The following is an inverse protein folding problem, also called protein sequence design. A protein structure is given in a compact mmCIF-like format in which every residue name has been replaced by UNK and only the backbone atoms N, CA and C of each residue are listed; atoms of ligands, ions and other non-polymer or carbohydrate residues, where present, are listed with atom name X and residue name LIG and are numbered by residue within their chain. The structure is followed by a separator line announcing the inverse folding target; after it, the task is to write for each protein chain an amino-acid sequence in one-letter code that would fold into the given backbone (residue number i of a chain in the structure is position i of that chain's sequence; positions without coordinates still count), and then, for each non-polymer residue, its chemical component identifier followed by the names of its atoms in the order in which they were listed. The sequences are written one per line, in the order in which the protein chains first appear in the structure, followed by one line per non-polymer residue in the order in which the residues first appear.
data_IF_946416501153
#
_entry.id   IF_946416501153
#
_cell.length_a   1.000
_cell.length_b   1.000
_cell.length_c   1.000
_cell.angle_alpha   90.00
_cell.angle_beta   90.00
_cell.angle_gamma   90.00
#
_symmetry.space_group_name_H-M   'P 1'
#
loop_
_entity.id
_entity.type
_entity.pdbx_description
1 polymer ?
#
# COMPACT_ATOMS: atom_id res chain seq x y z
N UNK A 1 -15.50 -116.26 -3.43
CA UNK A 1 -14.56 -115.78 -4.30
C UNK A 1 -15.00 -114.80 -5.49
N UNK A 2 -13.90 -113.55 -4.86
CA UNK A 2 -14.79 -112.34 -5.87
C UNK A 2 -13.82 -112.13 -6.44
N UNK A 3 -14.08 -111.51 -7.96
CA UNK A 3 -12.95 -111.00 -8.75
C UNK A 3 -12.91 -109.28 -8.68
N UNK A 4 -12.04 -108.87 -8.80
CA UNK A 4 -11.52 -107.21 -8.69
C UNK A 4 -12.00 -107.01 -10.25
N UNK A 5 -12.38 -105.93 -10.02
CA UNK A 5 -12.92 -104.62 -10.60
C UNK A 5 -11.80 -103.65 -10.72
N UNK A 6 -10.96 -103.44 -12.34
CA UNK A 6 -10.12 -102.39 -12.38
C UNK A 6 -10.72 -101.07 -12.85
N UNK A 7 -10.54 -100.25 -12.14
CA UNK A 7 -11.07 -98.99 -12.87
C UNK A 7 -9.96 -97.82 -13.54
N UNK A 8 -10.50 -98.11 -15.03
CA UNK A 8 -9.43 -96.52 -15.31
C UNK A 8 -9.79 -95.72 -14.96
N UNK A 9 -8.97 -94.76 -14.55
CA UNK A 9 -8.97 -92.85 -13.93
C UNK A 9 -8.65 -92.53 -15.64
N UNK A 10 -9.59 -91.85 -16.27
CA UNK A 10 -8.91 -90.67 -17.51
C UNK A 10 -8.71 -89.24 -16.83
N UNK A 11 -7.31 -89.13 -16.47
CA UNK A 11 -7.34 -87.66 -16.47
C UNK A 11 -7.36 -86.64 -17.38
N UNK A 12 -8.52 -85.96 -17.28
CA UNK A 12 -8.74 -84.77 -18.33
C UNK A 12 -8.01 -83.46 -17.91
N UNK A 13 -7.14 -83.65 -18.49
CA UNK A 13 -5.84 -81.78 -18.91
C UNK A 13 -6.85 -80.72 -18.79
N UNK A 14 -7.64 -80.25 -18.17
CA UNK A 14 -7.84 -78.83 -18.51
C UNK A 14 -6.94 -77.66 -18.59
N UNK A 15 -6.71 -77.67 -19.95
CA UNK A 15 -6.38 -76.48 -20.42
C UNK A 15 -6.25 -74.88 -19.60
N UNK A 16 -5.85 -74.00 -19.03
CA UNK A 16 -6.16 -72.93 -18.69
C UNK A 16 -5.69 -71.72 -19.40
N UNK A 17 -6.29 -70.70 -19.87
CA UNK A 17 -5.80 -69.89 -20.22
C UNK A 17 -4.96 -68.82 -19.87
N UNK A 18 -3.54 -68.36 -20.85
CA UNK A 18 -2.84 -67.61 -20.14
C UNK A 18 -3.56 -66.19 -19.70
N UNK A 19 -3.10 -66.09 -18.66
CA UNK A 19 -3.10 -64.70 -17.63
C UNK A 19 -2.54 -63.36 -18.52
N UNK A 20 -3.06 -62.66 -19.19
CA UNK A 20 -2.80 -61.86 -19.47
C UNK A 20 -1.96 -60.52 -18.15
N UNK A 21 -0.63 -60.67 -17.98
CA UNK A 21 -0.27 -59.50 -17.41
C UNK A 21 -0.31 -58.27 -17.98
N UNK A 22 -1.26 -57.63 -17.64
CA UNK A 22 -1.33 -56.30 -18.10
C UNK A 22 -0.22 -55.61 -17.47
N UNK A 23 0.86 -55.20 -18.37
CA UNK A 23 2.20 -54.05 -17.96
C UNK A 23 1.55 -53.00 -17.34
N UNK A 24 1.46 -52.34 -16.14
CA UNK A 24 0.81 -51.13 -15.80
C UNK A 24 2.34 -50.19 -16.02
N UNK A 25 1.22 -49.53 -16.87
CA UNK A 25 2.51 -48.08 -17.85
C UNK A 25 3.25 -47.76 -16.42
N UNK A 26 4.72 -47.12 -16.59
CA UNK A 26 4.97 -46.42 -15.41
C UNK A 26 4.08 -45.37 -15.14
N UNK A 27 3.73 -45.10 -14.19
CA UNK A 27 3.21 -43.58 -14.03
C UNK A 27 4.33 -42.62 -13.95
N UNK A 28 4.58 -41.74 -15.51
CA UNK A 28 5.71 -40.66 -15.22
C UNK A 28 5.22 -40.21 -13.83
N UNK A 29 5.88 -40.37 -13.29
CA UNK A 29 5.99 -39.02 -12.00
C UNK A 29 6.62 -37.84 -12.44
N UNK A 30 5.90 -37.20 -12.83
CA UNK A 30 5.95 -35.90 -12.57
C UNK A 30 7.17 -35.25 -11.48
N UNK A 31 8.45 -35.14 -11.88
CA UNK A 31 9.57 -35.12 -10.76
C UNK A 31 9.71 -33.97 -11.06
N UNK A 32 8.93 -32.78 -11.63
CA UNK A 32 9.38 -31.46 -11.62
C UNK A 32 8.24 -30.35 -11.55
N UNK A 33 7.82 -30.56 -10.48
CA UNK A 33 6.75 -29.11 -10.11
C UNK A 33 7.94 -27.81 -10.21
N UNK A 34 7.91 -27.51 -10.90
CA UNK A 34 8.71 -26.16 -10.96
C UNK A 34 8.03 -25.16 -10.15
N UNK A 35 9.04 -25.04 -8.85
CA UNK A 35 8.10 -23.97 -8.18
C UNK A 35 8.55 -22.46 -9.10
N UNK A 36 7.59 -21.75 -9.43
CA UNK A 36 7.46 -20.31 -10.10
C UNK A 36 8.09 -19.51 -8.44
N UNK A 37 9.27 -19.34 -8.88
CA UNK A 37 9.89 -18.35 -8.39
C UNK A 37 9.10 -17.22 -8.22
N UNK A 38 8.50 -16.36 -6.73
CA UNK A 38 8.01 -15.25 -6.86
C UNK A 38 8.35 -14.22 -7.67
N UNK A 39 8.14 -13.47 -8.58
CA UNK A 39 8.36 -12.23 -8.81
C UNK A 39 8.64 -11.01 -7.84
N UNK A 40 9.61 -10.27 -7.67
CA UNK A 40 9.35 -8.93 -6.89
C UNK A 40 8.39 -8.35 -7.30
N UNK A 41 8.01 -7.26 -5.86
CA UNK A 41 6.84 -6.32 -6.56
C UNK A 41 6.89 -5.15 -7.40
N UNK A 42 6.64 -4.72 -8.76
CA UNK A 42 6.73 -3.79 -9.60
C UNK A 42 7.15 -2.04 -8.76
N UNK A 43 7.89 -2.10 -9.28
CA UNK A 43 8.08 -0.02 -8.90
C UNK A 43 7.24 0.51 -8.74
N UNK A 44 6.62 0.08 -10.26
CA UNK A 44 5.21 1.44 -10.26
C UNK A 44 4.31 0.33 -11.54
N UNK A 45 3.27 1.00 -11.01
CA UNK A 45 2.05 0.27 -11.71
C UNK A 45 1.06 1.33 -12.38
N UNK A 46 0.10 0.87 -13.73
CA UNK A 46 -0.70 1.93 -14.44
C UNK A 46 -2.12 1.52 -13.60
N UNK A 47 -2.57 2.46 -13.65
CA UNK A 47 -4.58 1.85 -12.65
C UNK A 47 -5.03 3.07 -13.32
N UNK A 48 -6.34 2.69 -13.68
CA UNK A 48 -7.78 3.44 -14.34
C UNK A 48 -8.39 4.33 -13.00
N UNK A 49 -7.94 5.56 -13.30
CA UNK A 49 -8.37 6.64 -12.23
C UNK A 49 -10.06 6.85 -11.49
N UNK A 50 -10.34 6.29 -12.69
CA UNK A 50 -12.34 6.65 -12.48
C UNK A 50 -12.77 5.02 -12.16
N UNK A 51 -11.82 4.07 -11.95
CA UNK A 51 -12.17 3.01 -10.92
C UNK A 51 -11.12 2.56 -9.96
N UNK A 52 -10.64 3.77 -9.28
CA UNK A 52 -9.88 3.14 -8.48
C UNK A 52 -10.89 3.60 -6.65
N UNK A 53 -10.34 2.51 -5.66
CA UNK A 53 -10.68 2.44 -5.04
C UNK A 53 -9.96 2.27 -3.60
N UNK A 54 -10.46 2.33 -2.42
CA UNK A 54 -9.39 2.29 -0.99
C UNK A 54 -9.69 1.24 -0.40
N UNK A 55 -8.91 0.77 0.38
CA UNK A 55 -9.21 -0.10 1.51
C UNK A 55 -8.32 -0.16 2.93
N UNK A 56 -8.32 -0.59 4.02
CA UNK A 56 -7.63 -0.61 4.81
C UNK A 56 -8.01 -2.14 5.44
N UNK A 57 -6.72 -2.91 5.82
CA UNK A 57 -7.02 -4.17 6.52
C UNK A 57 -7.45 -4.06 7.78
N UNK A 58 -8.14 -5.41 8.61
CA UNK A 58 -8.44 -5.34 9.74
C UNK A 58 -6.81 -5.55 10.50
N UNK A 59 -6.98 -4.95 11.70
CA UNK A 59 -5.98 -4.95 12.70
C UNK A 59 -5.81 -6.65 13.21
N UNK A 60 -4.76 -7.39 13.79
CA UNK A 60 -4.59 -8.34 14.60
C UNK A 60 -3.49 -8.48 14.96
N UNK A 61 -3.66 -8.74 16.14
CA UNK A 61 -2.31 -9.14 17.48
C UNK A 61 -2.00 -10.62 17.29
N UNK A 62 -3.05 -11.27 16.55
CA UNK A 62 -2.40 -13.24 16.51
C UNK A 62 -1.04 -13.18 15.80
N UNK A 63 -0.08 -13.72 16.38
CA UNK A 63 1.25 -14.34 15.78
C UNK A 63 1.97 -13.32 15.52
N UNK A 64 3.21 -12.97 15.06
CA UNK A 64 4.26 -12.69 14.47
C UNK A 64 4.18 -11.72 13.18
N UNK A 65 4.64 -10.49 12.83
CA UNK A 65 4.65 -9.75 11.33
C UNK A 65 4.11 -10.55 10.43
N UNK A 66 5.03 -12.09 10.00
CA UNK A 66 4.83 -12.49 8.96
C UNK A 66 3.16 -13.22 8.98
N UNK A 67 2.34 -14.00 10.39
CA UNK A 67 1.03 -14.09 10.09
C UNK A 67 0.49 -13.44 9.74
N UNK A 68 0.63 -11.92 10.98
CA UNK A 68 -0.51 -11.04 10.92
C UNK A 68 -0.43 -10.53 9.06
N UNK A 69 0.63 -10.21 8.36
CA UNK A 69 0.03 -9.67 6.91
C UNK A 69 -0.30 -10.37 6.09
N UNK A 70 -0.01 -12.19 6.22
CA UNK A 70 -0.43 -12.84 5.33
C UNK A 70 -2.03 -12.78 6.03
N UNK A 71 -2.75 -12.73 6.98
CA UNK A 71 -4.28 -12.33 7.27
C UNK A 71 -4.82 -10.90 7.17
N UNK A 72 -4.15 -10.20 7.39
CA UNK A 72 -4.23 -8.75 6.34
C UNK A 72 -4.58 -9.06 4.91
N UNK A 73 -3.27 -9.54 4.37
CA UNK A 73 -3.64 -9.34 2.64
C UNK A 73 -4.77 -10.73 2.41
N UNK A 74 -4.69 -11.67 2.64
CA UNK A 74 -6.15 -12.71 2.71
C UNK A 74 -7.25 -11.70 2.95
N UNK A 75 -7.25 -11.11 3.79
CA UNK A 75 -8.47 -9.74 4.17
C UNK A 75 -8.93 -9.12 2.95
N UNK A 76 -7.69 -8.24 2.83
CA UNK A 76 -7.94 -7.41 1.61
C UNK A 76 -8.28 -8.01 0.11
N UNK A 77 -7.45 -9.22 -0.13
CA UNK A 77 -8.29 -10.13 -1.21
C UNK A 77 -9.40 -10.56 -1.10
N UNK A 78 -10.18 -10.96 -0.09
CA UNK A 78 -11.28 -11.28 0.46
C UNK A 78 -12.77 -9.86 0.08
N UNK A 79 -12.16 -8.98 0.62
CA UNK A 79 -13.12 -7.52 0.53
C UNK A 79 -12.87 -6.81 -1.01
N UNK A 80 -11.95 -7.06 -1.78
CA UNK A 80 -11.71 -6.45 -2.63
C UNK A 80 -13.14 -7.56 -4.06
N UNK A 81 -12.87 -8.17 -3.48
CA UNK A 81 -14.57 -9.11 -4.19
C UNK A 81 -14.13 -9.37 -6.02
N UNK A 82 -12.62 -9.58 -6.37
CA UNK A 82 -12.25 -9.02 -7.94
C UNK A 82 -11.74 -8.12 -8.39
N UNK A 83 -11.75 -6.95 -7.36
CA UNK A 83 -11.13 -6.19 -7.96
C UNK A 83 -9.82 -6.44 -7.49
N UNK A 84 -8.53 -5.65 -8.66
CA UNK A 84 -7.67 -5.57 -8.59
C UNK A 84 -7.04 -5.16 -7.61
N UNK A 85 -5.29 -5.23 -6.32
CA UNK A 85 -4.88 -4.61 -5.74
C UNK A 85 -4.04 -4.12 -6.67
N UNK A 86 -3.75 -2.77 -6.48
CA UNK A 86 -2.30 -2.24 -7.53
C UNK A 86 -1.55 -1.47 -6.85
N UNK A 87 -2.00 -0.99 -5.57
CA UNK A 87 -0.66 -0.39 -4.63
C UNK A 87 -1.28 -1.32 -3.37
N UNK A 88 -0.04 -1.25 -2.40
CA UNK A 88 0.00 -1.79 -0.88
C UNK A 88 0.79 -0.43 0.00
N UNK A 89 0.54 -0.03 0.77
CA UNK A 89 1.09 0.94 1.68
C UNK A 89 1.00 0.26 3.11
N UNK A 90 2.10 -0.44 3.64
CA UNK A 90 2.18 -0.84 4.70
C UNK A 90 2.85 -0.60 5.74
N UNK A 91 2.10 -0.02 6.75
CA UNK A 91 2.74 0.30 8.06
C UNK A 91 3.28 -0.68 9.37
N UNK A 92 3.83 -1.00 9.12
CA UNK A 92 4.43 -1.59 10.01
C UNK A 92 5.10 -1.28 11.34
N UNK A 93 4.84 -2.20 12.49
CA UNK A 93 5.34 -1.82 13.98
C UNK A 93 6.26 -2.99 15.03
N UNK A 94 7.10 -2.26 15.98
CA UNK A 94 7.94 -3.31 16.08
C UNK A 94 8.92 -4.22 15.37
N UNK A 95 9.26 -4.82 15.55
CA UNK A 95 10.78 -5.62 15.65
C UNK A 95 10.78 -6.44 14.30
N UNK A 96 9.50 -6.87 13.73
CA UNK A 96 9.63 -7.95 13.03
C UNK A 96 10.24 -7.32 11.72
N UNK A 97 10.82 -8.19 10.82
CA UNK A 97 11.75 -8.03 9.41
C UNK A 97 10.84 -7.26 8.42
N UNK A 98 10.69 -6.26 8.64
CA UNK A 98 9.93 -5.59 7.08
C UNK A 98 10.45 -5.83 5.87
N UNK A 99 11.52 -6.15 5.44
CA UNK A 99 11.93 -6.78 4.09
C UNK A 99 10.96 -8.22 3.78
N UNK A 100 10.33 -8.83 4.88
CA UNK A 100 9.62 -10.32 4.47
C UNK A 100 8.04 -9.48 3.59
N UNK A 101 8.06 -8.71 3.71
CA UNK A 101 6.81 -7.60 3.51
C UNK A 101 6.43 -7.72 1.92
N UNK A 102 7.57 -7.82 1.14
CA UNK A 102 7.78 -7.81 0.24
C UNK A 102 7.41 -9.05 -0.51
N UNK A 103 8.51 -10.01 0.04
CA UNK A 103 8.25 -11.95 -0.37
C UNK A 103 6.77 -11.98 -0.16
N UNK A 104 6.10 -11.90 0.50
CA UNK A 104 4.98 -12.52 1.53
C UNK A 104 3.39 -12.26 0.34
N UNK A 105 4.13 -10.71 -0.15
CA UNK A 105 3.38 -9.94 -1.20
C UNK A 105 3.48 -11.49 -2.37
N UNK A 106 4.80 -11.24 -2.96
CA UNK A 106 4.97 -11.51 -3.97
C UNK A 106 4.35 -13.13 -3.43
N UNK A 107 4.68 -14.16 -2.64
CA UNK A 107 3.88 -15.20 -2.72
C UNK A 107 2.89 -15.99 -2.69
N UNK A 108 2.08 -14.67 -2.29
CA UNK A 108 0.36 -14.77 -1.63
C UNK A 108 0.34 -14.61 -3.66
N UNK A 109 0.41 -13.46 -3.96
CA UNK A 109 -0.05 -12.77 -5.34
C UNK A 109 0.53 -14.10 -6.18
N UNK A 110 1.45 -14.75 -6.19
CA UNK A 110 1.83 -16.18 -7.10
C UNK A 110 1.08 -16.94 -6.94
N UNK A 111 0.87 -17.26 -5.30
CA UNK A 111 0.09 -18.69 -4.79
C UNK A 111 -1.28 -18.67 -5.25
N UNK A 112 -1.79 -17.13 -5.35
CA UNK A 112 -3.32 -17.00 -6.19
C UNK A 112 -3.27 -16.28 -7.49
N UNK A 113 -2.43 -16.79 -8.37
CA UNK A 113 -2.16 -15.89 -9.72
C UNK A 113 -2.53 -14.66 -9.83
N UNK A 114 -2.69 -13.73 -8.74
CA UNK A 114 -2.69 -12.27 -9.14
C UNK A 114 -2.02 -11.63 -9.37
N UNK A 115 -1.76 -10.37 -9.82
CA UNK A 115 -1.40 -9.57 -10.69
C UNK A 115 -0.22 -8.76 -9.38
N UNK A 116 0.93 -8.64 -9.52
CA UNK A 116 1.93 -7.79 -8.25
C UNK A 116 1.02 -6.91 -8.28
N UNK A 117 1.17 -5.67 -7.01
CA UNK A 117 0.80 -4.96 -6.52
C UNK A 117 2.26 -3.73 -6.40
N UNK A 118 2.23 -2.22 -6.84
CA UNK A 118 3.33 -1.64 -6.56
C UNK A 118 3.32 -1.51 -4.48
N UNK A 119 4.56 -1.73 -4.02
CA UNK A 119 4.47 -1.67 -2.62
C UNK A 119 5.34 -0.70 -2.10
N UNK A 120 5.00 0.05 -1.20
CA UNK A 120 5.41 0.39 0.13
C UNK A 120 5.76 0.37 1.81
N UNK A 121 6.73 -0.08 2.13
CA UNK A 121 6.42 -0.53 3.23
C UNK A 121 7.09 0.81 4.42
N UNK A 122 7.26 1.04 5.40
CA UNK A 122 7.26 2.02 6.65
C UNK A 122 6.88 1.58 7.92
N UNK A 123 8.02 1.69 8.83
CA UNK A 123 8.02 1.52 9.96
C UNK A 123 7.42 2.36 10.77
N UNK A 124 6.45 2.24 11.45
CA UNK A 124 5.47 3.46 12.35
C UNK A 124 5.56 2.81 13.71
N UNK A 125 5.68 4.16 14.62
CA UNK A 125 5.65 4.10 16.48
C UNK A 125 5.19 2.99 17.09
N UNK A 126 3.56 3.10 16.63
CA UNK A 126 2.61 2.04 16.68
C UNK A 126 1.06 2.47 16.31
N UNK A 127 0.18 0.78 16.13
CA UNK A 127 -0.86 0.38 15.46
C UNK A 127 -1.86 0.59 16.57
N UNK A 128 -3.14 0.98 15.93
CA UNK A 128 -4.27 1.09 16.89
C UNK A 128 -4.99 -0.11 18.09
N UNK A 129 -4.08 -1.29 17.88
CA UNK A 129 -4.42 -2.36 18.61
C UNK A 129 -2.83 -2.81 18.80
N UNK A 130 -3.12 -2.83 20.28
CA UNK A 130 -1.97 -3.60 21.08
C UNK A 130 -1.17 -4.80 20.19
N UNK A 131 -0.11 -5.38 19.99
CA UNK A 131 0.39 -6.61 19.41
C UNK A 131 0.15 -6.50 18.05
N UNK A 132 -0.16 -5.78 17.51
CA UNK A 132 -0.86 -5.52 15.80
C UNK A 132 0.26 -5.06 15.47
N UNK A 133 1.04 -5.62 14.54
CA UNK A 133 2.58 -5.40 13.73
C UNK A 133 2.36 -4.91 12.47
N UNK A 134 1.33 -4.67 11.72
CA UNK A 134 1.06 -4.30 10.53
C UNK A 134 -0.76 -3.97 10.43
N UNK A 135 -0.58 -2.62 9.85
CA UNK A 135 -1.69 -2.25 8.32
C UNK A 135 -0.90 -1.77 7.54
N UNK A 136 -2.50 -2.79 6.87
CA UNK A 136 -2.11 -2.21 5.26
C UNK A 136 -3.10 -1.04 4.43
N UNK A 137 -3.04 -0.14 3.74
CA UNK A 137 -3.60 0.49 2.88
C UNK A 137 -3.75 -0.64 1.52
N UNK A 138 -4.80 -0.32 0.67
CA UNK A 138 -4.70 -0.92 -0.54
C UNK A 138 -5.39 0.13 -1.23
N UNK A 139 -4.76 0.33 -2.49
CA UNK A 139 -5.27 0.28 -3.94
C UNK A 139 -6.16 -0.52 -5.09
N UNK A 140 -7.49 -0.18 -5.04
CA UNK A 140 -7.83 -0.97 -6.41
C UNK A 140 -8.25 -0.88 -7.05
N UNK A 141 -8.62 -1.29 -8.59
CA UNK A 141 -9.12 -1.55 -9.55
C UNK A 141 -10.83 -2.60 -9.46
N UNK A 142 -11.65 -1.56 -9.43
CA UNK A 142 -12.67 -2.48 -9.40
C UNK A 142 -13.34 -2.71 -11.01
N UNK A 143 -14.46 -3.49 -10.55
CA UNK A 143 -15.10 -3.66 -12.41
C UNK A 143 -15.81 -2.04 -12.68
N UNK A 144 -16.54 -0.97 -12.16
CA UNK A 144 -17.66 -0.25 -12.29
C UNK A 144 -16.50 1.07 -11.55
N UNK A 145 -17.47 2.38 -12.72
CA UNK A 145 -16.38 3.11 -12.54
C UNK A 145 -17.33 4.01 -10.90
N UNK A 146 -16.17 4.42 -10.76
CA UNK A 146 -16.49 5.08 -9.07
C UNK A 146 -16.46 6.54 -9.18
N UNK A 147 -15.34 7.19 -9.45
CA UNK A 147 -14.91 8.78 -9.93
C UNK A 147 -15.02 9.18 -11.15
N UNK A 148 -16.19 9.29 -11.80
CA UNK A 148 -15.89 9.73 -12.98
C UNK A 148 -15.38 10.82 -13.48
N UNK A 149 -15.71 11.86 -12.67
CA UNK A 149 -14.55 12.89 -12.54
C UNK A 149 -13.46 13.32 -12.39
N UNK A 150 -12.62 12.15 -12.13
CA UNK A 150 -11.42 12.09 -11.18
C UNK A 150 -11.53 12.27 -9.56
N UNK A 151 -10.23 12.37 -9.20
CA UNK A 151 -9.94 12.32 -7.82
C UNK A 151 -9.19 13.66 -7.44
N UNK A 152 -9.17 14.19 -6.46
CA UNK A 152 -8.68 14.83 -5.35
C UNK A 152 -7.69 14.44 -4.75
N UNK A 153 -6.22 14.60 -4.57
CA UNK A 153 -5.50 13.88 -3.64
C UNK A 153 -4.90 15.70 -2.57
N UNK A 154 -5.33 15.30 -1.44
CA UNK A 154 -5.01 16.38 -0.46
C UNK A 154 -3.58 15.81 0.68
N UNK A 155 -2.94 16.80 0.65
CA UNK A 155 -1.55 16.89 1.11
C UNK A 155 -1.76 16.97 2.91
N UNK A 156 -1.05 16.16 3.37
CA UNK A 156 -0.89 16.32 4.97
C UNK A 156 -1.19 17.45 5.61
N UNK A 157 -2.49 17.68 6.25
CA UNK A 157 -2.79 19.08 7.05
C UNK A 157 -3.14 18.70 8.35
N UNK A 158 -2.75 19.63 9.41
CA UNK A 158 -2.95 19.53 10.53
C UNK A 158 -1.96 20.64 11.39
N UNK A 159 -1.73 19.70 12.55
CA UNK A 159 -0.55 20.94 13.75
C UNK A 159 0.03 20.29 14.26
N UNK A 160 1.31 20.50 14.82
CA UNK A 160 2.37 20.24 14.75
C UNK A 160 2.89 20.99 16.00
N UNK A 161 3.23 20.48 17.38
CA UNK A 161 3.48 21.52 18.49
C UNK A 161 4.64 21.17 19.13
N UNK A 162 5.15 22.03 19.92
CA UNK A 162 6.79 21.55 20.46
C UNK A 162 7.12 20.67 21.39
N UNK A 163 5.72 20.25 22.02
CA UNK A 163 5.83 19.72 23.09
C UNK A 163 5.18 18.30 22.66
N UNK A 164 5.94 17.34 22.63
CA UNK A 164 5.44 15.64 22.50
C UNK A 164 4.37 15.11 23.31
N UNK A 165 3.95 15.81 24.90
CA UNK A 165 3.53 15.08 25.66
C UNK A 165 1.92 15.89 25.39
N UNK A 166 1.69 16.76 24.50
CA UNK A 166 0.15 17.52 24.21
C UNK A 166 -0.51 16.70 23.83
N UNK A 167 -1.67 16.76 24.28
CA UNK A 167 -2.85 15.81 24.05
C UNK A 167 -2.98 15.88 22.25
N UNK A 168 -3.28 14.51 21.77
CA UNK A 168 -3.56 14.68 20.26
C UNK A 168 -5.21 14.76 20.12
N UNK A 169 -5.87 14.71 20.53
CA UNK A 169 -7.34 14.84 20.31
C UNK A 169 -7.95 16.59 19.76
N UNK A 170 -7.43 17.57 20.31
CA UNK A 170 -7.64 19.22 20.03
C UNK A 170 -6.59 19.09 18.86
N UNK A 171 -5.40 18.78 18.57
CA UNK A 171 -4.46 18.67 17.30
C UNK A 171 -5.20 17.87 16.34
N UNK A 172 -6.10 16.95 16.76
CA UNK A 172 -7.05 15.87 15.55
C UNK A 172 -8.06 16.92 15.06
N UNK A 173 -8.64 17.58 16.03
CA UNK A 173 -9.84 18.69 15.59
C UNK A 173 -9.48 19.82 14.65
N UNK A 174 -8.43 19.91 14.88
CA UNK A 174 -7.89 21.35 14.03
C UNK A 174 -7.63 20.87 12.34
N UNK A 175 -7.15 19.33 12.56
CA UNK A 175 -6.61 18.53 11.37
C UNK A 175 -7.91 18.30 10.51
N UNK A 176 -8.82 18.19 11.21
CA UNK A 176 -10.28 17.46 10.50
C UNK A 176 -10.60 18.82 9.97
N UNK A 177 -10.72 20.29 10.64
CA UNK A 177 -11.20 20.94 10.06
C UNK A 177 -10.30 21.44 8.97
N UNK A 178 -9.03 21.58 8.93
CA UNK A 178 -8.42 22.01 7.60
C UNK A 178 -8.80 20.57 6.65
N UNK A 179 -8.80 19.77 6.81
CA UNK A 179 -9.27 18.59 5.90
C UNK A 179 -10.79 18.67 4.78
N UNK A 180 -11.51 19.03 5.97
CA UNK A 180 -12.81 19.58 5.36
C UNK A 180 -12.54 20.47 4.29
N UNK A 181 -11.94 21.77 4.75
CA UNK A 181 -11.54 22.93 4.31
C UNK A 181 -11.00 22.74 2.61
N UNK A 182 -10.24 21.24 2.72
CA UNK A 182 -8.98 21.51 1.56
C UNK A 182 -10.01 20.53 0.73
N UNK A 183 -11.18 19.59 1.22
CA UNK A 183 -12.10 19.14 0.63
C UNK A 183 -13.39 19.66 -0.45
N UNK A 184 -13.70 20.93 0.22
CA UNK A 184 -14.34 22.05 0.03
C UNK A 184 -13.77 22.71 -1.23
N UNK A 185 -12.78 23.05 -1.05
CA UNK A 185 -11.91 24.20 -2.00
C UNK A 185 -11.28 23.26 -3.48
N UNK A 186 -11.38 21.74 -3.17
CA UNK A 186 -11.38 20.75 -4.26
C UNK A 186 -12.86 21.26 -5.17
N UNK A 187 -14.13 21.19 -4.44
CA UNK A 187 -15.29 21.04 -4.92
C UNK A 187 -16.15 19.55 -4.86
N UNK A 188 -15.44 19.47 -4.02
CA UNK A 188 -15.86 17.96 -3.06
C UNK A 188 -16.88 18.05 -1.27
N UNK A 189 -17.29 17.19 -1.08
CA UNK A 189 -17.84 17.10 0.42
C UNK A 189 -17.41 16.05 1.36
N UNK A 190 -17.66 15.90 2.59
CA UNK A 190 -17.09 15.17 3.43
C UNK A 190 -17.70 13.95 2.99
N UNK A 191 -18.83 13.71 2.19
CA UNK A 191 -19.20 12.56 2.06
C UNK A 191 -18.25 11.90 0.68
N UNK A 192 -17.76 12.54 -0.35
CA UNK A 192 -16.87 12.41 -1.24
C UNK A 192 -15.94 11.69 -0.94
N UNK A 193 -15.28 12.19 0.60
CA UNK A 193 -13.69 11.42 0.73
C UNK A 193 -14.05 9.88 0.74
N UNK A 194 -13.06 9.33 0.58
CA UNK A 194 -13.05 7.91 0.12
C UNK A 194 -11.88 7.42 1.05
N UNK A 195 -10.41 8.16 1.40
CA UNK A 195 -9.49 7.71 2.28
C UNK A 195 -9.07 8.54 2.91
N UNK A 196 -8.94 8.84 4.29
CA UNK A 196 -8.59 9.43 5.07
C UNK A 196 -7.00 8.62 6.61
N UNK A 197 -5.74 8.71 6.26
CA UNK A 197 -5.14 8.23 6.81
C UNK A 197 -4.48 9.16 7.53
N UNK A 198 -4.83 9.12 8.95
CA UNK A 198 -4.00 10.45 10.30
C UNK A 198 -2.59 10.19 10.54
N UNK A 199 -1.74 10.66 10.90
CA UNK A 199 -0.43 10.09 11.61
C UNK A 199 -0.10 11.13 12.84
N UNK A 200 -0.15 10.24 13.63
CA UNK A 200 -0.24 10.84 15.49
C UNK A 200 1.24 10.39 15.95
N UNK A 201 1.50 11.71 17.41
CA UNK A 201 2.75 11.25 18.17
C UNK A 201 2.04 10.31 19.16
N UNK A 202 0.78 9.90 19.26
CA UNK A 202 0.23 8.72 20.57
C UNK A 202 -0.88 8.36 20.08
N UNK A 203 -1.30 7.12 20.47
CA UNK A 203 -2.26 6.62 20.12
C UNK A 203 -3.27 6.34 21.38
N UNK A 204 -2.84 7.16 22.46
CA UNK A 204 -3.51 6.67 23.90
C UNK A 204 -4.99 6.97 23.43
N UNK A 205 -5.24 7.88 23.04
CA UNK A 205 -7.22 8.19 23.53
C UNK A 205 -7.43 7.67 21.90
N UNK A 206 -7.16 6.69 21.15
CA UNK A 206 -7.61 6.50 20.18
C UNK A 206 -9.33 6.06 19.42
N UNK A 207 -9.66 5.78 20.78
CA UNK A 207 -11.37 5.72 20.79
C UNK A 207 -11.98 7.21 19.94
N UNK A 208 -11.52 7.49 20.86
CA UNK A 208 -11.70 9.24 20.46
C UNK A 208 -11.17 9.96 19.09
N UNK A 209 -9.82 9.28 19.10
CA UNK A 209 -9.45 9.93 18.03
C UNK A 209 -10.05 9.36 16.29
N UNK A 210 -10.57 8.25 16.48
CA UNK A 210 -11.02 7.82 15.51
C UNK A 210 -12.59 7.96 15.01
N UNK A 211 -13.14 8.03 16.18
CA UNK A 211 -14.54 8.63 16.29
C UNK A 211 -14.85 10.36 15.41
N UNK A 212 -13.91 11.24 16.01
CA UNK A 212 -13.98 12.26 15.07
C UNK A 212 -13.41 12.23 13.91
N UNK A 213 -12.52 10.85 13.42
CA UNK A 213 -12.45 10.52 11.60
C UNK A 213 -13.74 10.20 11.08
N UNK A 214 -14.09 9.30 12.04
CA UNK A 214 -15.49 9.14 11.40
C UNK A 214 -16.62 9.92 11.25
N UNK A 215 -16.84 10.57 12.25
CA UNK A 215 -17.68 11.87 11.78
C UNK A 215 -17.47 13.00 11.10
N UNK A 216 -16.15 12.91 10.97
CA UNK A 216 -15.72 13.84 9.84
C UNK A 216 -16.15 13.64 8.29
N UNK A 217 -15.83 12.41 8.40
CA UNK A 217 -15.68 11.75 6.98
C UNK A 217 -16.43 10.37 6.89
N UNK A 218 -17.56 10.18 7.12
CA UNK A 218 -18.39 8.66 7.34
C UNK A 218 -18.05 7.84 6.13
N UNK A 219 -18.02 8.17 5.11
CA UNK A 219 -17.82 7.38 3.89
C UNK A 219 -16.21 7.12 3.48
N UNK A 220 -15.10 7.19 4.16
CA UNK A 220 -14.00 7.45 4.10
C UNK A 220 -13.41 5.96 4.69
N UNK A 221 -12.59 5.27 3.96
CA UNK A 221 -11.73 4.42 4.98
C UNK A 221 -10.61 5.05 5.77
N UNK A 222 -10.42 4.65 6.97
CA UNK A 222 -9.70 5.30 7.61
C UNK A 222 -8.23 4.73 7.86
N UNK A 223 -7.04 4.60 7.84
CA UNK A 223 -5.63 4.46 8.40
C UNK A 223 -5.41 5.48 9.16
N UNK A 224 -5.48 4.85 11.02
CA UNK A 224 -4.38 5.58 12.13
C UNK A 224 -2.88 5.23 12.24
N UNK A 225 -1.91 5.52 12.65
CA UNK A 225 -1.01 5.30 12.99
C UNK A 225 -0.01 6.10 14.03
N UNK A 226 0.60 5.61 15.49
CA UNK A 226 1.74 6.89 15.05
C UNK A 226 2.70 6.86 14.69
N UNK A 227 3.51 7.57 14.33
CA UNK A 227 4.56 7.66 13.62
C UNK A 227 5.70 7.32 14.22
N UNK A 228 6.45 7.82 15.46
CA UNK A 228 7.57 7.53 16.27
C UNK A 228 7.72 6.76 17.81
N UNK A 229 8.12 5.88 18.25
CA UNK A 229 7.97 5.93 19.36
C UNK A 229 7.95 7.09 20.53
N UNK A 230 9.04 7.35 20.21
CA UNK A 230 9.62 8.80 20.95
C UNK A 230 9.93 9.93 19.99
N UNK A 231 8.17 10.36 20.06
CA UNK A 231 7.96 11.93 19.54
C UNK A 231 8.41 12.74 19.75
N UNK A 232 9.17 13.83 19.03
CA UNK A 232 9.93 15.01 18.89
C UNK A 232 8.73 16.24 19.16
N UNK A 233 8.00 16.10 18.86
CA UNK A 233 6.57 17.06 18.83
C UNK A 233 5.41 16.42 18.78
N UNK A 234 4.28 16.98 19.34
CA UNK A 234 2.67 16.53 19.23
C UNK A 234 2.34 17.01 17.57
N UNK A 235 1.65 15.69 17.57
CA UNK A 235 1.37 15.79 15.87
C UNK A 235 0.26 15.15 15.90
N UNK A 236 -0.53 15.78 14.97
CA UNK A 236 -2.11 15.10 14.45
C UNK A 236 -2.01 16.04 13.19
N UNK A 237 -1.35 14.84 11.92
CA UNK A 237 -1.38 15.65 10.44
C UNK A 237 -2.30 14.18 9.81
N UNK A 238 -3.19 14.71 9.17
CA UNK A 238 -4.04 13.66 8.14
C UNK A 238 -4.04 14.16 6.61
N UNK A 239 -3.67 13.36 5.88
CA UNK A 239 -4.24 13.24 4.29
C UNK A 239 -5.36 12.54 3.74
N UNK A 240 -5.83 13.14 2.47
CA UNK A 240 -7.27 12.80 2.28
C UNK A 240 -6.86 12.31 0.94
N UNK A 241 -8.19 11.74 0.34
CA UNK A 241 -8.69 11.48 -0.94
C UNK A 241 -9.87 11.51 -1.49
N UNK A 242 -10.66 12.39 -1.96
CA UNK A 242 -11.22 12.68 -2.73
C UNK A 242 -12.15 12.70 -3.76
N UNK A 243 -13.51 12.07 -4.23
CA UNK A 243 -14.17 11.61 -5.88
C UNK A 243 -14.06 13.64 -5.69
N UNK A 244 -13.90 13.97 -6.95
CA UNK A 244 -14.29 14.98 -7.42
C UNK A 244 -15.70 15.31 -8.69
N UNK A 245 -16.79 16.02 -7.94
CA UNK A 245 -18.10 16.72 -8.70
C UNK A 245 -18.27 16.60 -9.63
N UNK A 246 -17.08 17.57 -10.51
CA UNK A 246 -17.20 18.23 -12.16
C UNK A 246 -15.36 17.73 -12.37
N UNK A 247 -15.35 17.93 -13.59
CA UNK A 247 -14.42 17.49 -14.68
C UNK A 247 -13.40 18.56 -14.23
N UNK A 248 -11.90 17.71 -13.84
CA UNK A 248 -10.93 18.98 -13.96
C UNK A 248 -10.65 19.74 -15.31
N UNK A 249 -10.83 19.13 -16.29
CA UNK A 249 -10.49 20.09 -17.67
C UNK A 249 -9.27 19.70 -18.15
N UNK A 250 -8.14 19.49 -17.25
CA UNK A 250 -6.40 19.25 -17.48
C UNK A 250 -6.50 17.64 -16.87
N UNK A 251 -5.37 17.31 -17.13
CA UNK A 251 -5.12 16.17 -16.89
C UNK A 251 -4.57 16.19 -15.11
N UNK A 252 -3.78 16.98 -15.32
CA UNK A 252 -3.20 17.40 -13.27
C UNK A 252 -3.31 19.18 -13.07
N UNK A 253 -3.90 19.26 -11.98
CA UNK A 253 -3.88 20.41 -11.84
C UNK A 253 -3.78 20.84 -10.12
N UNK A 254 -3.16 21.54 -9.47
CA UNK A 254 -2.77 21.83 -7.92
C UNK A 254 -3.35 22.88 -7.77
N UNK A 255 -3.72 23.07 -6.40
CA UNK A 255 -4.77 24.21 -5.54
C UNK A 255 -4.22 24.28 -4.19
N UNK A 256 -3.36 25.54 -3.99
CA UNK A 256 -3.03 26.06 -2.69
C UNK A 256 -4.17 27.11 -2.74
N UNK A 257 -5.58 26.99 -1.68
CA UNK A 257 -6.16 28.50 -1.60
C UNK A 257 -5.43 28.96 -0.28
N UNK A 258 -5.08 30.30 -0.22
CA UNK A 258 -4.78 31.41 0.43
C UNK A 258 -5.36 31.49 2.00
N UNK A 259 -6.88 30.43 2.39
CA UNK A 259 -7.05 30.20 3.52
C UNK A 259 -6.70 29.08 4.29
N UNK A 260 -5.71 28.16 3.85
CA UNK A 260 -4.80 27.08 3.87
C UNK A 260 -3.10 27.80 3.90
N UNK A 261 -3.26 28.67 4.52
CA UNK A 261 -1.68 28.79 4.55
C UNK A 261 -0.64 28.25 3.53
N UNK A 262 -0.59 28.60 2.61
CA UNK A 262 -0.23 28.25 0.84
C UNK A 262 1.71 27.92 0.93
N UNK A 263 1.91 26.81 0.73
CA UNK A 263 3.30 26.89 1.38
C UNK A 263 4.54 26.75 0.16
N UNK A 264 5.34 27.25 -0.08
CA UNK A 264 6.36 27.23 -1.00
C UNK A 264 6.72 25.87 -1.39
N UNK A 265 6.85 24.76 -0.69
CA UNK A 265 7.23 23.79 -0.76
C UNK A 265 6.65 22.29 -1.27
N UNK A 266 4.89 22.74 -1.64
CA UNK A 266 4.21 21.93 -1.85
C UNK A 266 3.04 22.56 -1.82
N UNK A 267 2.11 21.98 -2.50
CA UNK A 267 0.73 22.26 -3.38
C UNK A 267 -0.57 21.57 -2.42
N UNK A 268 -1.41 22.08 -1.69
CA UNK A 268 -2.55 21.69 -0.68
C UNK A 268 -3.50 20.68 -1.24
N UNK A 269 -3.32 20.52 -2.43
CA UNK A 269 -4.47 20.18 -3.29
C UNK A 269 -4.05 19.49 -4.68
N UNK A 270 -3.57 18.44 -5.12
CA UNK A 270 -3.85 17.73 -6.11
C UNK A 270 -4.95 17.10 -7.12
N UNK A 271 -5.35 17.80 -8.00
CA UNK A 271 -6.62 17.42 -8.60
C UNK A 271 -6.37 16.39 -10.02
N UNK A 272 -6.70 15.15 -9.99
CA UNK A 272 -5.79 14.40 -11.34
C UNK A 272 -7.59 13.85 -11.87
N UNK A 273 -7.45 14.43 -13.05
CA UNK A 273 -8.72 14.63 -13.97
C UNK A 273 -8.06 13.29 -15.27
N UNK A 274 -6.84 13.26 -15.25
CA UNK A 274 -6.24 11.72 -15.85
C UNK A 274 -6.91 10.94 -15.73
N UNK A 275 -7.98 9.99 -16.52
CA UNK A 275 -7.92 8.48 -16.90
C UNK A 275 -7.10 7.44 -16.32
N UNK A 276 -5.66 7.90 -16.48
CA UNK A 276 -4.94 7.16 -16.11
C UNK A 276 -4.26 7.71 -14.93
N UNK A 277 -3.59 6.59 -13.51
CA UNK A 277 -2.80 7.26 -12.73
C UNK A 277 -1.74 6.18 -12.78
N UNK A 278 -0.26 6.64 -12.26
CA UNK A 278 0.27 5.97 -12.17
C UNK A 278 0.77 6.24 -10.48
N UNK A 279 1.31 4.44 -9.75
CA UNK A 279 1.29 4.38 -8.43
C UNK A 279 2.96 3.71 -8.32
N UNK A 280 3.77 4.81 -7.43
CA UNK A 280 4.87 3.82 -7.53
C UNK A 280 4.96 3.25 -5.81
N UNK A 281 5.91 2.14 -6.10
CA UNK A 281 6.49 1.59 -4.52
C UNK A 281 7.93 2.55 -3.91
N UNK A 282 7.86 2.08 -2.88
CA UNK A 282 9.24 3.02 -2.31
C UNK A 282 10.84 3.02 -2.97
N UNK A 283 11.16 4.57 -3.31
CA UNK A 283 12.11 4.19 -3.61
C UNK A 283 13.12 4.71 -2.35
N UNK A 284 13.92 3.75 -1.66
CA UNK A 284 15.09 4.35 -0.44
C UNK A 284 16.44 4.90 -0.86
N UNK A 285 17.18 6.52 0.01
CA UNK A 285 18.61 6.59 0.04
C UNK A 285 18.62 5.82 1.33
N UNK A 286 20.54 5.32 1.53
CA UNK A 286 20.93 4.80 2.08
C UNK A 286 21.84 5.63 2.24
N UNK A 287 22.32 6.10 3.68
CA UNK A 287 23.20 7.14 4.21
C UNK A 287 22.48 7.96 4.51
N UNK A 288 23.23 9.29 4.23
CA UNK A 288 22.75 10.73 4.52
C UNK A 288 23.61 12.10 4.07
N UNK A 289 23.95 11.17 2.66
CA UNK A 289 24.43 12.48 1.80
C UNK A 289 23.16 12.83 1.34
N UNK A 290 23.67 14.38 0.54
CA UNK A 290 22.64 14.77 -0.71
C UNK A 290 22.81 13.86 -1.73
N UNK A 291 23.38 13.21 -2.18
CA UNK A 291 23.65 12.28 -3.57
C UNK A 291 23.20 11.04 -3.41
N UNK A 292 22.77 10.88 -1.71
CA UNK A 292 22.01 9.73 -1.59
C UNK A 292 20.22 9.83 -1.98
N UNK A 293 19.89 11.25 -1.59
CA UNK A 293 18.72 11.55 -1.87
C UNK A 293 18.33 11.41 -3.40
N UNK A 294 19.03 12.21 -3.93
CA UNK A 294 19.43 12.17 -5.56
C UNK A 294 19.40 11.19 -5.73
N UNK A 295 19.96 10.01 -5.62
CA UNK A 295 19.82 8.26 -6.42
C UNK A 295 18.14 7.84 -5.93
N UNK A 296 17.87 7.92 -5.07
CA UNK A 296 16.36 7.73 -4.57
C UNK A 296 15.78 8.17 -5.65
N UNK A 297 15.62 9.56 -5.82
CA UNK A 297 14.76 10.01 -6.96
C UNK A 297 14.91 10.15 -8.23
N UNK A 298 16.39 9.69 -8.64
CA UNK A 298 16.60 9.43 -9.90
C UNK A 298 16.57 8.03 -10.21
N UNK A 299 16.35 6.99 -9.28
CA UNK A 299 15.86 5.70 -9.45
C UNK A 299 14.05 5.72 -9.39
N UNK A 300 13.39 6.63 -8.62
CA UNK A 300 12.30 6.96 -8.72
C UNK A 300 11.64 7.10 -10.19
N UNK A 301 12.56 8.43 -10.76
CA UNK A 301 11.74 8.81 -11.54
C UNK A 301 12.18 7.78 -13.24
N UNK A 302 13.41 7.02 -13.19
CA UNK A 302 13.40 5.93 -13.71
C UNK A 302 12.37 4.99 -14.19
N UNK A 303 12.26 4.68 -12.97
CA UNK A 303 10.68 4.06 -12.76
C UNK A 303 9.49 4.35 -13.27
N UNK A 304 9.66 5.63 -13.31
CA UNK A 304 8.17 6.42 -13.82
C UNK A 304 8.37 6.56 -15.11
N UNK A 305 9.15 6.15 -15.46
CA UNK A 305 9.81 6.48 -16.87
C UNK A 305 9.52 5.08 -17.81
N UNK A 306 9.39 3.90 -16.91
CA UNK A 306 8.59 2.55 -17.57
C UNK A 306 7.42 2.43 -17.88
N UNK A 307 6.69 3.02 -17.17
CA UNK A 307 5.57 3.24 -17.12
C UNK A 307 4.75 4.86 -17.70
N UNK A 308 5.54 5.41 -18.50
CA UNK A 308 5.41 6.52 -19.42
C UNK A 308 4.81 7.78 -18.88
N UNK A 309 5.87 7.80 -17.29
CA UNK A 309 5.34 8.99 -16.67
C UNK A 309 7.32 9.92 -16.09
N UNK A 310 6.67 10.82 -14.96
CA UNK A 310 8.48 11.64 -14.41
C UNK A 310 7.80 11.85 -13.49
N UNK A 311 8.86 12.62 -12.94
CA UNK A 311 8.44 13.28 -11.64
C UNK A 311 8.32 14.52 -11.67
N UNK A 312 8.00 15.16 -12.81
CA UNK A 312 7.36 16.91 -13.40
C UNK A 312 5.92 15.94 -13.53
N UNK A 313 5.37 15.13 -13.48
CA UNK A 313 3.88 14.63 -13.52
C UNK A 313 3.49 14.20 -11.98
N UNK A 314 4.47 14.37 -11.43
CA UNK A 314 3.68 13.78 -9.40
C UNK A 314 2.36 14.72 -9.44
N UNK A 315 1.35 14.12 -8.79
CA UNK A 315 0.14 14.59 -8.35
C UNK A 315 0.68 14.43 -6.67
N UNK A 316 0.62 13.29 -5.70
CA UNK A 316 1.09 13.44 -4.42
C UNK A 316 2.55 12.43 -4.43
N UNK A 317 3.04 13.04 -3.19
CA UNK A 317 4.64 12.56 -2.89
C UNK A 317 4.29 12.37 -1.60
N UNK A 318 4.23 11.01 -1.33
CA UNK A 318 5.14 10.15 0.14
C UNK A 318 6.26 10.47 0.82
N UNK A 319 6.67 11.39 1.86
CA UNK A 319 8.38 11.16 2.08
C UNK A 319 8.07 10.86 3.27
N UNK A 320 9.12 9.69 3.48
CA UNK A 320 9.32 9.10 4.76
C UNK A 320 10.71 9.26 4.94
N UNK A 321 10.97 10.25 5.79
CA UNK A 321 12.60 10.84 6.85
C UNK A 321 12.11 10.29 7.90
N UNK A 322 14.01 9.91 8.25
CA UNK A 322 14.04 9.50 9.66
C UNK A 322 14.31 10.15 10.36
N UNK A 323 14.90 11.59 9.90
CA UNK A 323 15.42 12.35 10.93
C UNK A 323 15.07 13.58 10.46
N UNK A 324 15.52 14.63 11.37
CA UNK A 324 14.95 16.15 11.04
C UNK A 324 16.70 17.04 9.82
N UNK A 325 17.55 15.79 9.97
CA UNK A 325 18.65 16.68 8.59
C UNK A 325 18.48 15.84 8.24
N UNK A 326 18.40 14.88 7.65
CA UNK A 326 17.09 14.27 6.24
C UNK A 326 15.75 14.98 5.75
N UNK A 327 14.76 15.05 6.39
CA UNK A 327 13.87 15.97 6.00
C UNK A 327 14.17 17.10 5.33
N UNK A 328 15.43 18.40 6.51
CA UNK A 328 15.84 19.24 5.29
C UNK A 328 16.39 19.36 3.93
N UNK A 329 17.41 18.20 4.15
CA UNK A 329 17.94 17.83 2.84
C UNK A 329 16.64 17.40 1.87
N UNK A 330 15.55 16.30 1.83
CA UNK A 330 15.01 16.59 1.03
C UNK A 330 14.00 17.81 0.79
N UNK A 331 14.05 18.57 1.48
CA UNK A 331 13.01 19.47 1.29
C UNK A 331 13.79 21.02 0.34
N UNK A 332 15.13 20.90 0.05
CA UNK A 332 16.38 21.03 -0.75
C UNK A 332 16.26 20.65 -2.20
N UNK A 333 16.00 19.42 -1.89
CA UNK A 333 16.81 18.45 -2.93
C UNK A 333 16.06 17.98 -4.47
N UNK A 334 14.26 18.08 -3.46
CA UNK A 334 13.46 17.26 -4.20
C UNK A 334 13.26 18.39 -5.91
N UNK A 335 13.17 19.76 -5.20
CA UNK A 335 13.13 20.75 -6.64
C UNK A 335 14.06 20.70 -7.62
N UNK A 336 15.28 19.96 -7.70
CA UNK A 336 15.65 19.26 -8.61
C UNK A 336 14.97 18.25 -9.90
N UNK A 337 14.16 17.74 -9.02
CA UNK A 337 13.39 16.74 -9.75
C UNK A 337 11.92 17.16 -10.25
N UNK A 338 10.70 17.39 -8.93
CA UNK A 338 10.06 18.04 -9.17
C UNK A 338 9.66 19.28 -9.92
N UNK A 339 8.34 19.52 -10.36
CA UNK A 339 8.11 21.56 -11.16
C UNK A 339 8.36 22.19 -10.09
N UNK A 340 8.81 23.14 -9.78
CA UNK A 340 9.07 24.21 -8.77
C UNK A 340 7.87 25.03 -8.97
N UNK A 341 7.13 25.26 -9.67
CA UNK A 341 6.08 26.65 -10.09
C UNK A 341 5.46 25.97 -10.05
N UNK A 342 4.97 24.29 -9.71
CA UNK A 342 3.67 23.30 -9.55
C UNK A 342 3.98 22.02 -9.09
N UNK A 343 4.85 22.40 -7.59
CA UNK A 343 5.14 21.64 -6.89
C UNK A 343 3.87 20.08 -6.27
N UNK A 344 3.95 19.35 -6.00
CA UNK A 344 3.11 18.14 -5.94
C UNK A 344 2.10 18.19 -4.33
N UNK A 345 1.23 18.22 -4.39
CA UNK A 345 0.50 17.38 -3.42
C UNK A 345 1.67 16.66 -2.54
N UNK A 346 2.03 16.72 -0.91
CA UNK A 346 2.53 15.82 -0.28
C UNK A 346 2.34 15.71 1.34
N UNK A 347 2.73 14.62 1.98
CA UNK A 347 2.98 14.14 3.23
C UNK A 347 4.48 13.78 3.30
N UNK A 348 5.17 14.36 4.63
CA UNK A 348 6.49 14.64 4.87
C UNK A 348 6.15 14.73 6.16
N UNK A 349 6.49 13.45 7.51
CA UNK A 349 6.57 13.53 8.51
C UNK A 349 7.94 12.41 9.10
N UNK A 350 8.15 13.05 10.11
CA UNK A 350 9.16 11.91 10.54
C UNK A 350 8.66 10.31 11.06
N UNK A 351 9.31 9.35 10.61
CA UNK A 351 8.75 8.01 10.47
C UNK A 351 9.85 6.75 11.57
N UNK A 352 9.92 6.06 11.65
CA UNK A 352 10.69 5.08 12.47
C UNK A 352 11.41 4.26 12.34
N UNK A 353 11.20 4.00 10.81
CA UNK A 353 12.24 2.88 10.52
C UNK A 353 11.43 2.52 8.79
N UNK A 354 12.77 2.06 8.27
CA UNK A 354 12.18 1.83 6.46
C UNK A 354 13.12 -0.18 6.57
N UNK A 355 12.62 -0.84 5.47
CA UNK A 355 13.08 -1.73 5.11
C UNK A 355 14.71 -2.09 5.23
N UNK A 356 15.28 -1.35 5.40
CA UNK A 356 16.64 -1.15 5.17
C UNK A 356 17.33 -0.51 6.63
N UNK A 357 18.54 -1.54 7.37
CA UNK A 357 18.91 -0.96 8.70
C UNK A 357 19.45 0.62 8.09
N UNK A 358 20.21 0.65 6.38
CA UNK A 358 20.51 1.78 6.21
C UNK A 358 19.99 2.89 5.79
N UNK A 359 18.64 2.72 5.43
CA UNK A 359 18.10 3.75 4.94
C UNK A 359 17.98 4.89 5.63
N UNK A 360 17.73 5.77 5.35
CA UNK A 360 17.69 7.29 5.83
C UNK A 360 16.23 8.11 5.20
N UNK A 361 16.06 7.71 3.91
CA UNK A 361 14.98 8.48 3.20
C UNK A 361 14.18 7.50 2.60
N UNK A 362 12.57 7.58 2.31
CA UNK A 362 11.78 6.91 1.60
C UNK A 362 11.12 7.72 0.48
N UNK A 363 10.55 7.62 -0.80
CA UNK A 363 9.55 8.26 -1.05
C UNK A 363 8.66 7.47 -2.14
N UNK A 364 8.04 7.48 -2.08
CA UNK A 364 6.90 7.08 -3.39
C UNK A 364 6.03 8.07 -3.65
N UNK A 365 5.18 7.83 -4.77
CA UNK A 365 4.90 8.59 -5.52
C UNK A 365 3.08 7.64 -6.29
N UNK A 366 2.10 9.71 -6.11
CA UNK A 366 1.25 9.18 -7.62
C UNK A 366 1.31 10.48 -8.19
N UNK A 367 1.06 9.77 -9.60
CA UNK A 367 1.59 10.61 -10.71
C UNK A 367 0.48 10.52 -11.73
N UNK A 368 0.65 11.13 -13.25
CA UNK A 368 -0.18 10.95 -14.06
C UNK A 368 0.65 10.39 -15.55
N UNK A 369 0.32 9.77 -16.20
CA UNK A 369 1.16 8.99 -16.83
C UNK A 369 1.92 10.43 -18.34
N UNK A 370 2.27 10.60 -19.34
CA UNK A 370 2.04 11.57 -20.40
C UNK A 370 1.28 11.55 -21.42
#
# INVERSE_FOLDING_TARGET
MRPLVLFCLIAAIASAPPIALAKKKPKKEDITQTLEVPKDPPAAVIAETQRLGFMVSPLSAKGLLSAQLRDALRSLIKQANGAQIVKLRAFTAGTGDMRRVFAIVSEICTEKKLSLPAVSVVQVGGLPLEGAQVLLEAYTVGRKTVNPNGLAFISGVGISTRNPLDSVPPLLDKAMDDLKAAVEAAGATSQDVLRVTCLFSSLEEYPKLRSTIEKAFPAAVAASVMTQRGPIAGLAECEGVARLKSPVGEPLKFLSPDSMNPSPNYSKIALVGSPRIVLSGTQMAFNYEDSDVRLAFGRLDKALETVQSSLKLVAFSSLYPLSNAMLTKIRNIRFEFYDKARPPASTMVLFEGLPSMDASFGVDVIAVPR
#
